data_IF_720481921618
#
_entry.id   IF_720481921618
#
_cell.length_a   1.000
_cell.length_b   1.000
_cell.length_c   1.000
_cell.angle_alpha   90.00
_cell.angle_beta   90.00
_cell.angle_gamma   90.00
#
_symmetry.space_group_name_H-M   'P 1'
#
loop_
_entity.id
_entity.type
_entity.pdbx_description
1 polymer ?
#
# COMPACT_ATOMS: atom_id res chain seq x y z
N UNK A 1 -7.87 11.44 -1.77
CA UNK A 1 -8.87 10.22 -2.08
C UNK A 1 -8.42 9.83 -3.73
N UNK A 2 -8.84 10.07 -4.99
CA UNK A 2 -8.98 9.86 -6.38
C UNK A 2 -7.27 9.66 -6.64
N UNK A 3 -6.25 10.15 -6.58
CA UNK A 3 -5.09 10.07 -6.83
C UNK A 3 -4.29 8.97 -5.95
N UNK A 4 -4.79 9.07 -4.87
CA UNK A 4 -4.54 7.56 -4.29
C UNK A 4 -4.95 6.27 -4.86
N UNK A 5 -6.35 6.38 -5.34
CA UNK A 5 -6.66 4.97 -6.37
C UNK A 5 -6.04 5.45 -7.55
N UNK A 6 -5.70 5.94 -8.31
CA UNK A 6 -4.70 5.92 -9.03
C UNK A 6 -3.33 5.34 -8.84
N UNK A 7 -2.71 6.00 -7.80
CA UNK A 7 -1.25 5.26 -7.44
C UNK A 7 -1.61 4.15 -6.89
N UNK A 8 -2.94 3.23 -6.40
CA UNK A 8 -2.66 2.03 -6.12
C UNK A 8 -2.86 1.12 -6.98
N UNK A 9 -3.79 1.82 -8.55
CA UNK A 9 -3.75 0.66 -9.52
C UNK A 9 -2.49 0.70 -10.41
N UNK A 10 -1.78 1.93 -10.03
CA UNK A 10 -0.55 1.75 -10.38
C UNK A 10 0.32 0.82 -10.24
N UNK A 11 0.44 0.85 -8.57
CA UNK A 11 1.13 -0.10 -8.12
C UNK A 11 0.95 -1.97 -8.01
N UNK A 12 -0.71 -1.94 -8.49
CA UNK A 12 -1.30 -3.52 -8.59
C UNK A 12 -0.61 -3.25 -10.52
N UNK A 13 -0.54 -3.43 -11.61
CA UNK A 13 -0.08 -3.07 -12.58
C UNK A 13 1.41 -3.13 -12.62
N UNK A 14 2.30 -2.34 -11.93
CA UNK A 14 3.49 -2.32 -11.52
C UNK A 14 4.07 -3.87 -10.98
N UNK A 15 3.47 -4.25 -10.06
CA UNK A 15 3.60 -5.62 -9.56
C UNK A 15 3.63 -6.91 -10.24
N UNK A 16 2.34 -6.77 -10.79
CA UNK A 16 1.70 -7.96 -11.66
C UNK A 16 2.75 -7.88 -12.97
N UNK A 17 3.36 -6.76 -13.84
CA UNK A 17 4.12 -6.45 -14.95
C UNK A 17 5.72 -7.34 -14.45
N UNK A 18 6.32 -6.50 -13.26
CA UNK A 18 7.43 -7.13 -12.67
C UNK A 18 7.33 -9.09 -12.51
N UNK A 19 6.19 -9.56 -11.79
CA UNK A 19 6.40 -10.68 -11.17
C UNK A 19 5.60 -11.34 -12.50
N UNK A 20 4.77 -10.91 -13.68
CA UNK A 20 5.08 -11.93 -14.79
C UNK A 20 6.48 -11.74 -15.54
N UNK A 21 7.16 -10.76 -15.93
CA UNK A 21 8.14 -10.52 -16.64
C UNK A 21 9.37 -11.30 -16.09
N UNK A 22 9.09 -11.52 -14.48
CA UNK A 22 10.22 -12.79 -13.91
C UNK A 22 9.96 -14.22 -13.86
N UNK A 23 8.59 -14.37 -14.15
CA UNK A 23 7.92 -15.34 -14.83
C UNK A 23 8.27 -16.34 -15.86
N UNK A 24 8.03 -15.48 -17.47
CA UNK A 24 8.42 -15.67 -18.15
C UNK A 24 9.56 -15.15 -19.45
N UNK A 25 10.23 -14.38 -18.57
CA UNK A 25 11.94 -14.25 -18.68
C UNK A 25 11.29 -13.35 -20.07
N UNK A 26 10.65 -12.04 -20.06
CA UNK A 26 10.29 -11.37 -21.20
C UNK A 26 11.04 -9.58 -20.80
N UNK A 27 11.70 -8.96 -21.81
CA UNK A 27 11.78 -7.62 -21.48
C UNK A 27 11.13 -6.42 -21.27
N UNK A 28 10.59 -5.69 -20.06
CA UNK A 28 9.77 -4.74 -19.87
C UNK A 28 10.14 -3.61 -20.25
N UNK A 29 9.48 -3.12 -21.52
CA UNK A 29 10.03 -1.45 -21.62
C UNK A 29 11.59 -1.72 -22.15
N UNK A 30 12.03 -2.68 -22.79
CA UNK A 30 13.54 -2.92 -23.05
C UNK A 30 14.49 -2.94 -22.26
N UNK A 31 14.12 -3.20 -20.70
CA UNK A 31 14.86 -3.25 -19.68
C UNK A 31 14.92 -4.43 -19.22
N UNK A 32 16.08 -5.22 -18.77
CA UNK A 32 16.31 -6.53 -18.12
C UNK A 32 15.26 -6.49 -16.63
N UNK A 33 14.75 -7.81 -16.90
CA UNK A 33 13.68 -8.22 -15.59
C UNK A 33 14.55 -7.58 -14.36
N UNK A 34 15.78 -7.67 -13.59
CA UNK A 34 16.26 -6.70 -12.53
C UNK A 34 16.58 -5.52 -12.56
N UNK A 35 16.78 -4.90 -13.97
CA UNK A 35 16.60 -3.20 -13.94
C UNK A 35 15.16 -2.88 -13.68
N UNK A 36 14.28 -3.45 -14.20
CA UNK A 36 12.92 -2.96 -14.30
C UNK A 36 12.19 -3.59 -12.51
N UNK A 37 13.10 -4.45 -12.21
CA UNK A 37 12.23 -4.53 -10.81
C UNK A 37 13.02 -3.64 -10.10
N UNK A 38 13.86 -3.31 -9.82
CA UNK A 38 14.65 -1.80 -8.89
C UNK A 38 13.87 -0.49 -9.44
N UNK A 39 13.58 -0.08 -10.74
CA UNK A 39 12.65 0.81 -10.75
C UNK A 39 11.05 0.64 -10.04
N UNK A 40 10.52 -0.28 -10.20
CA UNK A 40 9.34 -0.96 -9.42
C UNK A 40 9.32 -1.00 -8.04
N UNK A 41 10.11 -1.16 -7.54
CA UNK A 41 10.25 -1.34 -6.34
C UNK A 41 10.50 0.71 -5.69
N UNK A 42 10.95 1.28 -6.33
CA UNK A 42 11.16 2.43 -5.93
C UNK A 42 9.58 3.37 -5.81
N UNK A 43 9.20 3.04 -7.20
CA UNK A 43 7.41 3.48 -7.66
C UNK A 43 6.37 2.79 -6.54
N UNK A 44 6.81 1.70 -6.39
CA UNK A 44 5.69 0.82 -5.13
C UNK A 44 5.64 1.57 -3.89
N UNK A 45 7.13 1.66 -3.29
CA UNK A 45 7.80 2.39 -1.66
C UNK A 45 6.99 3.92 -1.95
N UNK A 46 7.50 4.34 -2.76
CA UNK A 46 6.87 6.26 -2.76
C UNK A 46 5.23 5.87 -2.99
N UNK A 47 4.84 5.12 -3.91
CA UNK A 47 3.20 4.85 -3.63
C UNK A 47 2.46 4.74 -1.95
N UNK A 48 3.20 3.73 -1.45
CA UNK A 48 2.25 3.12 -0.58
C UNK A 48 2.87 3.89 0.66
N UNK A 49 4.01 5.17 0.55
CA UNK A 49 4.36 5.76 1.64
C UNK A 49 3.20 7.11 1.46
N UNK A 50 3.07 6.96 0.02
CA UNK A 50 1.69 8.59 -0.35
C UNK A 50 0.58 8.24 0.67
N UNK A 51 -0.18 6.83 -0.25
CA UNK A 51 -0.82 6.74 0.62
C UNK A 51 -1.07 6.68 1.76
N UNK A 52 -0.08 5.86 3.14
CA UNK A 52 0.51 6.03 4.25
C UNK A 52 -0.19 7.37 4.79
N UNK A 53 0.81 8.54 4.15
CA UNK A 53 0.60 9.85 4.48
C UNK A 53 -0.92 10.40 4.23
N UNK A 54 -1.44 10.12 3.20
CA UNK A 54 -2.91 10.50 2.97
C UNK A 54 -3.52 10.51 4.78
N UNK A 55 -3.86 9.17 4.92
CA UNK A 55 -3.91 8.86 5.75
C UNK A 55 -3.50 9.52 7.66
N UNK A 56 -2.44 9.30 7.67
CA UNK A 56 -1.74 10.43 8.21
C UNK A 56 -2.23 11.75 8.56
N UNK A 57 -1.86 12.40 7.45
CA UNK A 57 -2.22 13.92 7.98
C UNK A 57 -4.20 14.16 7.82
N UNK A 58 -5.06 13.70 6.86
CA UNK A 58 -6.46 13.31 7.12
C UNK A 58 -6.77 13.25 8.49
N UNK A 59 -6.17 11.73 9.41
CA UNK A 59 -6.40 11.73 10.31
C UNK A 59 -5.71 12.70 11.52
N UNK A 60 -5.11 13.25 11.61
CA UNK A 60 -4.46 14.57 11.84
C UNK A 60 -5.53 15.62 11.99
N UNK A 61 -5.88 15.98 10.64
CA UNK A 61 -7.24 17.29 10.59
C UNK A 61 -8.29 16.79 11.39
N UNK A 62 -9.02 15.57 10.87
CA UNK A 62 -9.81 15.11 12.10
C UNK A 62 -9.52 14.90 13.32
N UNK A 63 -8.49 14.82 13.75
CA UNK A 63 -8.31 15.01 15.52
C UNK A 63 -8.59 16.69 16.04
N UNK A 64 -7.94 17.22 14.89
CA UNK A 64 -7.73 19.09 15.18
C UNK A 64 -8.94 19.26 15.04
N UNK A 65 -10.20 18.99 14.29
CA UNK A 65 -11.36 19.16 14.23
C UNK A 65 -11.95 19.10 15.58
N UNK A 66 -12.16 17.81 16.14
CA UNK A 66 -12.75 17.39 17.27
C UNK A 66 -11.96 18.43 18.55
N UNK A 67 -10.62 18.29 18.48
CA UNK A 67 -10.37 19.39 19.52
C UNK A 67 -10.51 20.64 19.25
N UNK A 68 -11.30 21.11 18.70
CA UNK A 68 -12.12 22.51 18.03
C UNK A 68 -13.20 22.35 18.65
N UNK A 69 -13.79 21.77 18.77
CA UNK A 69 -15.48 21.19 19.34
C UNK A 69 -16.02 21.07 18.38
N UNK A 70 -16.02 20.50 17.13
CA UNK A 70 -16.70 20.05 16.00
C UNK A 70 -15.94 18.35 16.03
N UNK A 71 -17.51 17.52 16.30
CA UNK A 71 -17.34 16.57 16.37
C UNK A 71 -17.35 15.91 17.71
N UNK A 72 -17.95 14.71 17.63
CA UNK A 72 -17.97 13.81 19.24
C UNK A 72 -16.85 12.69 19.27
N UNK A 73 -16.03 12.78 21.07
CA UNK A 73 -15.48 11.52 20.75
C UNK A 73 -15.49 10.22 20.64
N UNK A 74 -16.40 9.87 19.94
CA UNK A 74 -17.32 8.32 18.87
C UNK A 74 -16.24 8.28 17.73
N UNK A 75 -16.37 9.54 17.14
CA UNK A 75 -15.70 10.12 15.75
C UNK A 75 -13.80 9.72 15.87
N UNK A 76 -13.56 10.08 16.74
CA UNK A 76 -11.95 10.24 17.42
C UNK A 76 -11.58 8.50 17.46
N UNK A 77 -11.93 7.59 18.25
CA UNK A 77 -12.67 6.06 18.38
C UNK A 77 -12.61 5.69 17.35
N UNK A 78 -13.14 5.65 16.48
CA UNK A 78 -13.46 5.62 14.82
C UNK A 78 -12.23 5.46 14.34
N UNK A 79 -11.60 6.73 13.93
CA UNK A 79 -10.68 7.06 13.47
C UNK A 79 -8.92 6.29 13.81
N UNK A 80 -9.49 6.17 15.11
CA UNK A 80 -7.89 5.48 15.93
C UNK A 80 -8.27 3.88 15.31
N UNK A 81 -9.39 3.21 15.41
CA UNK A 81 -9.46 1.97 14.92
C UNK A 81 -9.16 1.55 13.56
N UNK A 82 -9.27 2.92 12.19
CA UNK A 82 -9.16 3.03 11.37
C UNK A 82 -7.68 2.51 10.81
N UNK A 83 -7.06 3.53 11.47
CA UNK A 83 -5.80 3.01 11.52
C UNK A 83 -4.81 2.09 12.31
N UNK A 84 -5.10 1.53 13.64
CA UNK A 84 -5.17 0.11 14.10
C UNK A 84 -4.73 -1.17 12.77
N UNK A 85 -6.50 -0.97 12.08
CA UNK A 85 -6.48 -1.92 11.27
C UNK A 85 -5.67 -1.56 9.69
N UNK A 86 -4.90 -0.57 9.56
CA UNK A 86 -4.77 -0.29 8.03
C UNK A 86 -3.09 -0.46 8.27
N UNK A 87 -2.80 0.67 8.64
CA UNK A 87 -0.99 0.46 8.77
C UNK A 87 -0.52 -0.91 9.12
N UNK A 88 -0.56 -2.17 10.08
CA UNK A 88 -0.19 -3.12 9.84
C UNK A 88 -0.16 -4.00 8.35
N UNK A 89 -1.28 -3.75 7.45
CA UNK A 89 -1.01 -4.41 6.78
C UNK A 89 -0.63 -3.16 5.78
N UNK A 90 -0.46 -2.05 5.47
CA UNK A 90 0.79 -0.89 4.75
C UNK A 90 1.98 -1.91 5.28
N UNK A 91 2.45 -1.93 6.59
CA UNK A 91 3.73 -2.23 6.64
C UNK A 91 4.07 -3.55 6.15
N UNK A 92 3.13 -4.76 6.35
CA UNK A 92 3.71 -5.68 6.03
C UNK A 92 3.29 -5.63 4.63
N UNK A 93 2.65 -5.12 4.05
CA UNK A 93 2.69 -4.96 2.30
C UNK A 93 4.25 -4.65 1.81
N UNK A 94 5.02 -3.80 2.58
CA UNK A 94 6.10 -2.92 2.18
C UNK A 94 7.14 -4.01 2.36
N UNK A 95 7.43 -4.34 3.71
CA UNK A 95 7.87 -5.46 3.75
C UNK A 95 8.32 -6.81 3.06
N UNK A 96 6.61 -7.20 2.44
CA UNK A 96 6.74 -8.44 1.67
C UNK A 96 7.23 -8.41 0.59
N UNK A 97 7.10 -7.07 -0.44
CA UNK A 97 7.32 -6.89 -1.59
C UNK A 97 9.06 -6.60 -1.62
N UNK A 98 9.20 -5.72 -0.64
CA UNK A 98 10.72 -5.65 -0.45
C UNK A 98 11.57 -6.02 -0.11
N UNK A 99 11.16 -7.76 0.85
CA UNK A 99 11.89 -8.58 1.25
C UNK A 99 12.01 -9.87 -0.18
N UNK A 100 10.71 -9.62 -1.05
CA UNK A 100 10.61 -10.27 -2.47
C UNK A 100 12.25 -9.81 -3.38
N UNK A 101 11.68 -8.16 -3.78
CA UNK A 101 12.33 -8.16 -4.42
C UNK A 101 14.06 -7.97 -3.76
N UNK A 102 14.60 -7.92 -2.43
CA UNK A 102 16.33 -7.89 -1.97
C UNK A 102 16.53 -9.42 -2.51
N UNK A 103 15.17 -10.77 -1.88
CA UNK A 103 15.38 -12.02 -2.83
C UNK A 103 15.86 -12.14 -3.79
N UNK A 104 15.60 -10.85 -5.18
CA UNK A 104 16.11 -11.47 -5.86
C UNK A 104 17.34 -11.58 -5.94
N UNK A 105 18.37 -10.44 -5.63
CA UNK A 105 19.81 -10.60 -5.42
C UNK A 105 20.62 -12.05 -4.29
N UNK A 106 19.81 -12.86 -3.50
CA UNK A 106 19.96 -13.79 -3.13
C UNK A 106 20.06 -15.12 -4.27
N UNK A 107 18.95 -15.19 -5.32
CA UNK A 107 19.03 -15.91 -6.50
C UNK A 107 19.93 -15.44 -7.60
N UNK A 108 21.03 -14.44 -7.93
CA UNK A 108 21.30 -14.19 -8.67
C UNK A 108 23.20 -14.78 -8.28
N UNK A 109 23.16 -14.19 -6.59
CA UNK A 109 24.15 -14.67 -6.59
C UNK A 109 24.00 -16.82 -5.94
N UNK A 110 23.31 -17.39 -6.22
CA UNK A 110 23.17 -18.87 -6.08
C UNK A 110 23.41 -19.25 -4.53
N UNK A 111 22.93 -18.03 -3.42
CA UNK A 111 22.73 -18.47 -2.02
C UNK A 111 20.87 -18.80 -2.28
N UNK A 112 20.40 -19.00 -2.59
CA UNK A 112 18.68 -19.36 -2.45
C UNK A 112 18.29 -20.12 -3.97
N UNK A 113 17.38 -21.04 -3.29
CA UNK A 113 16.82 -21.64 -5.00
C UNK A 113 15.77 -20.73 -5.18
N UNK A 114 15.56 -20.75 -7.09
CA UNK A 114 14.41 -20.11 -7.63
C UNK A 114 12.86 -20.33 -6.65
N UNK A 115 12.91 -21.41 -6.40
CA UNK A 115 11.14 -21.57 -5.84
C UNK A 115 10.69 -20.89 -4.62
N UNK A 116 11.75 -20.37 -3.82
CA UNK A 116 11.63 -19.68 -2.80
C UNK A 116 11.17 -18.30 -3.27
N UNK A 117 11.94 -17.89 -4.13
CA UNK A 117 11.50 -16.31 -4.92
C UNK A 117 10.01 -16.50 -5.47
N UNK A 118 10.10 -17.11 -6.27
CA UNK A 118 7.98 -17.44 -6.56
C UNK A 118 7.20 -17.67 -5.37
N UNK A 119 7.33 -18.00 -4.40
CA UNK A 119 6.73 -18.45 -3.18
C UNK A 119 6.42 -16.94 -2.43
N UNK A 120 7.89 -16.42 -2.20
CA UNK A 120 7.75 -15.15 -1.50
C UNK A 120 6.67 -13.99 -2.41
N UNK A 121 6.95 -14.00 -3.61
CA UNK A 121 6.15 -13.43 -5.04
C UNK A 121 4.46 -13.54 -4.48
N UNK A 122 4.01 -14.81 -4.84
CA UNK A 122 3.02 -15.26 -4.22
C UNK A 122 2.49 -15.00 -2.92
N UNK A 123 2.68 -14.90 -1.84
CA UNK A 123 2.27 -14.52 -0.83
C UNK A 123 2.22 -13.05 -0.78
N UNK A 124 3.45 -12.18 -0.93
CA UNK A 124 3.31 -11.00 -1.17
C UNK A 124 1.93 -10.44 -1.97
N UNK A 125 2.07 -10.82 -3.47
CA UNK A 125 0.59 -10.93 -4.65
C UNK A 125 -0.37 -10.45 -3.91
N UNK A 126 -0.65 -11.83 -3.08
CA UNK A 126 -1.69 -12.16 -2.62
C UNK A 126 -2.39 -11.48 -1.69
N UNK A 127 -1.54 -11.10 -0.60
CA UNK A 127 -1.25 -9.76 0.74
C UNK A 127 -1.81 -8.08 0.20
N UNK A 128 -1.24 -8.14 -0.88
CA UNK A 128 -0.98 -6.76 -1.56
C UNK A 128 -2.69 -6.48 -2.35
N UNK A 129 -2.60 -7.37 -2.72
CA UNK A 129 -4.69 -7.38 -3.53
C UNK A 129 -5.29 -7.69 -2.56
N UNK A 130 -5.66 -8.47 -0.85
CA UNK A 130 -6.00 -8.05 -0.37
C UNK A 130 -6.37 -6.49 0.79
N UNK A 131 -5.12 -6.17 0.65
CA UNK A 131 -4.30 -5.08 1.37
C UNK A 131 -5.56 -3.72 0.67
N UNK A 132 -5.39 -3.84 -1.01
CA UNK A 132 -6.29 -3.20 -1.23
C UNK A 132 -7.56 -2.81 -0.96
N UNK A 133 -8.39 -3.77 -0.49
CA UNK A 133 -9.54 -3.74 -0.24
C UNK A 133 -9.67 -3.41 1.06
N UNK A 134 -8.73 -3.55 1.54
CA UNK A 134 -8.91 -2.77 3.28
C UNK A 134 -8.57 -0.84 3.39
N UNK A 135 -7.74 -0.59 2.10
CA UNK A 135 -7.66 0.47 1.79
C UNK A 135 -8.57 1.21 1.49
N UNK A 136 -9.18 0.90 0.83
CA UNK A 136 -10.29 1.09 0.09
C UNK A 136 -11.84 1.25 1.35
N UNK A 137 -11.93 0.25 2.42
CA UNK A 137 -12.46 -0.01 3.34
C UNK A 137 -12.11 1.27 4.10
N UNK A 138 -10.74 1.31 4.32
CA UNK A 138 -10.60 2.43 5.20
C UNK A 138 -10.61 4.24 4.69
N UNK A 139 -10.89 3.96 3.16
CA UNK A 139 -10.76 5.26 2.58
C UNK A 139 -12.34 5.48 2.51
N UNK A 140 -13.44 4.28 2.49
CA UNK A 140 -14.76 4.72 2.97
C UNK A 140 -15.28 5.08 4.44
N UNK A 141 -14.42 4.50 5.33
CA UNK A 141 -14.92 4.91 7.06
C UNK A 141 -14.54 6.59 7.13
N UNK A 142 -12.65 6.60 6.67
CA UNK A 142 -12.64 7.69 6.81
C UNK A 142 -13.37 9.15 6.01
N UNK A 143 -13.96 8.31 4.76
CA UNK A 143 -14.84 10.12 4.16
C UNK A 143 -16.59 9.69 5.16
N UNK A 144 -16.81 9.03 5.93
CA UNK A 144 -17.82 8.88 6.49
C UNK A 144 -17.79 9.73 7.71
N UNK A 145 -16.19 9.51 8.38
CA UNK A 145 -16.15 10.46 9.35
C UNK A 145 -15.69 11.80 8.88
N UNK A 146 -15.44 12.31 7.92
CA UNK A 146 -15.69 13.46 7.43
C UNK A 146 -16.79 13.91 7.08
N UNK A 147 -17.82 13.65 6.53
CA UNK A 147 -19.03 13.83 6.52
C UNK A 147 -19.94 14.55 7.70
N UNK A 148 -19.72 13.13 8.74
CA UNK A 148 -20.31 13.62 10.15
C UNK A 148 -19.72 15.23 10.64
N UNK A 149 -18.86 14.97 10.80
CA UNK A 149 -17.88 16.38 11.51
C UNK A 149 -18.45 17.44 10.42
N UNK A 150 -19.05 17.51 8.95
CA UNK A 150 -19.25 18.45 8.48
C UNK A 150 -20.66 18.45 8.70
N UNK A 151 -21.55 17.58 8.98
CA UNK A 151 -22.82 17.77 10.05
C UNK A 151 -23.23 18.30 10.68
N UNK A 152 -22.41 18.44 12.00
CA UNK A 152 -21.95 19.32 13.29
C UNK A 152 -21.58 20.40 13.13
N UNK A 153 -21.26 21.12 12.06
CA UNK A 153 -20.77 22.51 12.09
C UNK A 153 -22.18 22.90 11.27
N UNK A 154 -22.97 22.96 11.02
CA UNK A 154 -24.37 23.60 10.52
C UNK A 154 -25.58 23.68 11.75
#
# INVERSE_FOLDING_TARGET
MIICYVLMLINLINLTLTGTSGYFNFDVLGASHTRFALFMILIFTITETIVMYFFITTGKAIKSAIESGLGNNDLWSRERQLKMKLFPQLMLTIFLVGGWFIHIGAIENNMSPVWIHYLIFSIAYVHHLWSLKIKNSSFKEQLSIISELETEES
#
